data_IF_466300363459
#
_entry.id   IF_466300363459
#
_cell.length_a   1.000
_cell.length_b   1.000
_cell.length_c   1.000
_cell.angle_alpha   90.00
_cell.angle_beta   90.00
_cell.angle_gamma   90.00
#
_symmetry.space_group_name_H-M   'P 1'
#
loop_
_entity.id
_entity.type
_entity.pdbx_description
1 polymer ?
#
# COMPACT_ATOMS: atom_id res chain seq x y z
N UNK A 1 83.36 -28.72 -12.41
CA UNK A 1 81.96 -28.28 -13.19
C UNK A 1 80.74 -28.76 -12.33
N UNK A 2 80.36 -28.04 -11.19
CA UNK A 2 79.32 -28.35 -10.42
C UNK A 2 77.63 -27.80 -11.40
N UNK A 3 77.05 -28.83 -11.32
CA UNK A 3 75.72 -28.38 -11.97
C UNK A 3 74.81 -27.58 -11.02
N UNK A 4 74.30 -27.00 -11.26
CA UNK A 4 73.19 -25.86 -10.48
C UNK A 4 71.49 -26.51 -11.12
N UNK A 5 71.03 -27.14 -9.91
CA UNK A 5 70.03 -27.30 -10.08
C UNK A 5 69.02 -26.19 -9.53
N UNK A 6 68.21 -25.49 -10.21
CA UNK A 6 67.05 -25.08 -10.53
C UNK A 6 65.77 -25.17 -9.57
N UNK A 7 65.72 -24.80 -8.01
CA UNK A 7 64.13 -25.25 -7.51
C UNK A 7 63.19 -24.67 -8.42
N UNK A 8 62.07 -25.41 -8.94
CA UNK A 8 60.68 -24.85 -9.22
C UNK A 8 59.56 -24.52 -8.15
N UNK A 9 59.56 -23.21 -8.55
CA UNK A 9 58.72 -22.92 -7.97
C UNK A 9 56.98 -22.73 -8.11
N UNK A 10 56.07 -23.69 -7.45
CA UNK A 10 54.71 -24.33 -7.05
C UNK A 10 53.81 -23.07 -6.88
N UNK A 11 53.14 -22.32 -7.85
CA UNK A 11 52.50 -21.14 -7.12
C UNK A 11 51.24 -22.26 -7.18
N UNK A 12 50.56 -22.43 -6.03
CA UNK A 12 49.37 -22.57 -5.62
C UNK A 12 48.29 -21.55 -5.80
N UNK A 13 47.47 -21.33 -6.95
CA UNK A 13 46.51 -20.60 -7.08
C UNK A 13 45.28 -21.08 -6.46
N UNK A 14 44.81 -20.16 -5.01
CA UNK A 14 43.57 -20.86 -4.55
C UNK A 14 42.82 -19.85 -4.96
N UNK A 15 41.41 -20.26 -5.59
CA UNK A 15 40.60 -19.71 -6.22
C UNK A 15 39.34 -20.09 -4.87
N UNK A 16 39.57 -18.53 -4.53
CA UNK A 16 38.45 -18.31 -3.37
C UNK A 16 37.29 -18.18 -3.92
N UNK A 17 36.08 -19.60 -3.81
CA UNK A 17 34.84 -19.02 -4.01
C UNK A 17 34.24 -17.78 -3.02
N UNK A 18 34.26 -16.74 -3.74
CA UNK A 18 33.28 -16.01 -2.99
C UNK A 18 32.04 -16.35 -2.74
N UNK A 19 31.22 -16.79 -1.83
CA UNK A 19 29.92 -17.37 -2.03
C UNK A 19 29.19 -16.17 -1.95
N UNK A 20 28.58 -15.69 -2.43
CA UNK A 20 27.61 -15.24 -2.80
C UNK A 20 26.35 -15.22 -1.50
N UNK A 21 26.53 -15.01 -0.06
CA UNK A 21 25.10 -15.40 0.99
C UNK A 21 24.15 -15.18 -0.23
N UNK A 22 22.74 -15.52 -0.98
CA UNK A 22 21.47 -15.12 -0.87
C UNK A 22 21.62 -14.45 0.30
N UNK A 23 21.12 -12.98 0.15
CA UNK A 23 20.69 -11.95 1.08
C UNK A 23 18.60 -12.79 1.28
N UNK A 24 18.55 -13.21 2.53
CA UNK A 24 17.36 -13.42 2.37
C UNK A 24 16.02 -12.42 1.95
N UNK A 25 15.25 -12.73 1.06
CA UNK A 25 14.38 -11.97 1.03
C UNK A 25 13.29 -11.09 1.83
N UNK A 26 13.61 -10.04 2.27
CA UNK A 26 12.63 -9.55 3.48
C UNK A 26 11.22 -9.46 3.17
N UNK A 27 10.75 -10.43 3.79
CA UNK A 27 9.22 -10.66 4.04
C UNK A 27 8.62 -8.83 3.69
N UNK A 28 7.45 -9.12 2.39
CA UNK A 28 7.03 -8.24 2.34
C UNK A 28 5.95 -7.36 3.86
N UNK A 29 5.71 -6.11 3.97
CA UNK A 29 4.69 -5.97 5.10
C UNK A 29 3.63 -5.89 4.59
N UNK A 30 2.71 -6.30 5.97
CA UNK A 30 1.09 -6.58 5.71
C UNK A 30 0.05 -5.40 5.41
N UNK A 31 0.48 -4.21 4.47
CA UNK A 31 -0.54 -3.66 4.22
C UNK A 31 -2.18 -3.65 4.47
N UNK A 32 -2.52 -3.03 5.60
CA UNK A 32 -4.31 -2.47 5.81
C UNK A 32 -4.40 -1.61 5.18
N UNK A 33 -5.94 -1.29 4.60
CA UNK A 33 -6.88 -0.11 4.16
C UNK A 33 -7.82 -0.63 4.74
N UNK A 34 -8.30 0.91 5.77
CA UNK A 34 -9.18 1.39 5.85
C UNK A 34 -9.73 2.13 5.18
N UNK A 35 -11.15 2.36 5.35
CA UNK A 35 -12.20 3.44 4.71
C UNK A 35 -13.31 3.78 5.20
N UNK A 36 -13.57 5.00 5.54
CA UNK A 36 -14.13 5.74 6.52
C UNK A 36 -15.39 7.22 5.93
N UNK A 37 -16.36 6.86 6.17
CA UNK A 37 -17.00 7.97 5.99
C UNK A 37 -17.17 8.90 6.41
N UNK A 38 -17.19 10.38 5.64
CA UNK A 38 -17.87 11.67 6.40
C UNK A 38 -19.48 11.96 6.37
N UNK A 39 -19.22 12.23 7.35
CA UNK A 39 -20.74 12.10 7.92
C UNK A 39 -21.27 13.40 7.95
N UNK A 40 -22.05 13.99 6.93
CA UNK A 40 -22.06 15.27 6.42
C UNK A 40 -22.71 16.33 7.50
N UNK A 41 -23.86 15.70 7.90
CA UNK A 41 -24.40 16.08 9.32
C UNK A 41 -23.87 16.04 10.25
N UNK A 42 -22.74 15.63 10.63
CA UNK A 42 -22.06 15.57 11.89
C UNK A 42 -20.68 16.16 12.25
N UNK A 43 -20.16 15.93 10.94
CA UNK A 43 -18.88 16.57 10.58
C UNK A 43 -17.95 15.29 11.26
N UNK A 44 -18.49 14.33 11.28
CA UNK A 44 -17.73 12.82 12.00
C UNK A 44 -17.08 11.87 11.18
N UNK A 45 -16.39 10.79 11.02
CA UNK A 45 -16.23 9.83 10.39
C UNK A 45 -16.69 8.81 10.87
N UNK A 46 -17.15 8.02 9.84
CA UNK A 46 -17.86 6.53 10.40
C UNK A 46 -16.92 5.57 11.08
N UNK A 47 -17.08 4.25 11.35
CA UNK A 47 -16.71 3.39 11.98
C UNK A 47 -15.55 3.07 10.84
N UNK A 48 -14.61 2.38 10.30
CA UNK A 48 -14.34 1.84 8.76
C UNK A 48 -15.24 0.31 8.48
N UNK A 49 -15.74 1.04 7.44
CA UNK A 49 -16.71 0.14 6.28
C UNK A 49 -15.99 -1.15 5.79
N UNK A 50 -15.03 -0.97 5.74
CA UNK A 50 -13.80 -2.45 5.22
C UNK A 50 -13.60 -3.38 6.14
N UNK A 51 -14.08 -3.09 7.52
CA UNK A 51 -13.71 -4.21 8.70
C UNK A 51 -14.78 -5.27 8.79
N UNK A 52 -14.77 -5.96 9.49
CA UNK A 52 -15.56 -7.42 9.63
C UNK A 52 -17.05 -7.25 9.89
N UNK A 53 -17.39 -5.98 10.85
CA UNK A 53 -18.46 -5.04 10.76
C UNK A 53 -19.02 -4.31 10.05
N UNK A 54 -18.89 -4.30 8.53
CA UNK A 54 -18.56 -3.30 7.75
C UNK A 54 -19.92 -3.89 6.69
N UNK A 55 -20.90 -2.73 6.84
CA UNK A 55 -22.56 -2.75 6.26
C UNK A 55 -22.29 -2.70 5.12
N UNK A 56 -23.26 -3.40 4.25
CA UNK A 56 -23.59 -3.17 2.66
C UNK A 56 -23.86 -1.17 2.99
N UNK A 57 -22.90 -1.07 2.07
CA UNK A 57 -23.33 0.66 2.15
C UNK A 57 -24.47 0.97 0.98
N UNK A 58 -25.58 1.22 1.46
CA UNK A 58 -27.38 1.26 0.27
C UNK A 58 -27.54 2.95 0.34
N UNK A 59 -27.11 3.18 -0.60
CA UNK A 59 -27.87 4.72 -0.79
C UNK A 59 -27.45 5.63 0.51
N UNK A 60 -26.48 5.38 0.75
CA UNK A 60 -25.85 6.75 1.94
C UNK A 60 -25.97 7.84 1.04
N UNK A 61 -26.30 8.71 0.63
CA UNK A 61 -25.69 9.91 0.04
C UNK A 61 -27.74 10.76 0.14
N UNK A 62 -28.64 9.97 0.69
CA UNK A 62 -30.18 9.97 1.16
C UNK A 62 -30.55 9.33 2.37
N UNK A 63 -29.64 8.82 2.83
CA UNK A 63 -30.00 7.52 3.85
C UNK A 63 -29.68 8.38 5.39
N UNK A 64 -29.94 8.09 6.62
CA UNK A 64 -29.73 8.62 7.99
C UNK A 64 -28.37 8.99 8.27
N UNK A 65 -28.09 8.29 7.10
CA UNK A 65 -26.00 9.04 7.52
C UNK A 65 -25.75 9.62 6.09
N UNK A 66 -26.28 10.92 5.62
CA UNK A 66 -25.54 11.25 4.45
C UNK A 66 -23.87 11.19 4.50
N UNK A 67 -23.23 11.06 3.36
CA UNK A 67 -22.03 11.05 3.18
C UNK A 67 -21.65 11.17 1.88
N UNK A 68 -20.87 12.24 1.03
CA UNK A 68 -20.64 12.53 -0.14
C UNK A 68 -18.87 12.44 -0.09
N UNK A 69 -18.37 12.11 0.93
CA UNK A 69 -16.78 11.54 0.70
C UNK A 69 -16.05 10.83 1.62
N UNK A 70 -15.07 9.76 1.66
CA UNK A 70 -14.40 9.18 2.01
C UNK A 70 -13.12 9.32 2.36
N UNK A 71 -12.67 8.85 3.72
CA UNK A 71 -11.26 9.13 4.17
C UNK A 71 -10.50 7.53 3.60
N UNK A 72 -9.87 7.16 3.08
CA UNK A 72 -9.03 6.11 2.43
C UNK A 72 -7.90 6.08 4.03
N UNK A 73 -7.68 5.08 4.78
CA UNK A 73 -6.21 5.53 5.27
C UNK A 73 -5.34 3.69 5.16
N UNK A 74 -4.64 4.30 4.78
CA UNK A 74 -3.37 2.95 4.12
C UNK A 74 -1.92 3.02 5.55
N UNK A 75 -2.28 1.72 6.44
CA UNK A 75 -1.56 1.22 7.10
C UNK A 75 -0.14 0.69 6.89
N UNK A 76 1.47 1.23 7.11
CA UNK A 76 2.17 0.53 6.89
C UNK A 76 2.86 -0.13 7.84
N UNK A 77 2.72 -1.45 8.11
CA UNK A 77 3.94 -1.82 9.42
C UNK A 77 4.96 -1.56 9.50
N UNK A 78 5.70 -1.25 10.30
CA UNK A 78 7.68 -1.48 10.57
C UNK A 78 8.03 -0.76 9.25
N UNK A 79 7.43 0.17 8.98
CA UNK A 79 7.98 1.41 7.54
C UNK A 79 9.53 1.33 7.62
N UNK A 80 10.11 1.80 8.86
CA UNK A 80 11.36 2.07 8.82
C UNK A 80 12.08 1.22 8.66
N UNK A 81 12.11 0.06 8.70
CA UNK A 81 12.91 -1.29 8.27
C UNK A 81 13.29 -1.03 6.92
N UNK A 82 12.67 -0.71 6.12
CA UNK A 82 13.05 -0.45 4.75
C UNK A 82 13.69 0.54 4.72
N UNK A 83 15.32 1.01 3.52
CA UNK A 83 16.19 2.09 3.08
C UNK A 83 15.96 2.59 2.49
N UNK A 84 15.65 3.82 2.09
CA UNK A 84 15.65 4.60 1.15
C UNK A 84 14.30 5.24 1.14
N UNK A 85 13.81 6.46 0.24
CA UNK A 85 12.57 7.25 0.44
C UNK A 85 11.50 6.14 0.23
N UNK A 86 10.68 5.92 1.31
CA UNK A 86 9.56 5.54 1.35
C UNK A 86 8.53 5.99 1.08
N UNK A 87 7.12 5.80 0.19
CA UNK A 87 6.21 5.67 -0.42
C UNK A 87 4.95 5.14 -0.58
N UNK A 88 3.82 5.50 -0.09
CA UNK A 88 2.34 5.16 -1.03
C UNK A 88 1.53 5.88 -1.49
N UNK A 89 1.35 4.67 -2.66
CA UNK A 89 0.85 4.94 -4.08
C UNK A 89 -1.10 4.57 -3.18
N UNK A 90 -1.90 5.32 -3.53
CA UNK A 90 -3.46 4.88 -3.70
C UNK A 90 -4.37 5.26 -4.89
N UNK A 91 -4.60 3.96 -5.73
CA UNK A 91 -5.38 4.19 -6.52
C UNK A 91 -6.79 3.54 -6.59
N UNK A 92 -7.55 5.10 -6.65
CA UNK A 92 -8.90 4.45 -6.42
C UNK A 92 -9.75 4.84 -7.65
N UNK A 93 -10.62 3.67 -8.37
CA UNK A 93 -11.24 3.07 -9.68
C UNK A 93 -12.94 3.02 -9.41
N UNK A 94 -13.90 4.29 -9.65
CA UNK A 94 -14.65 3.95 -9.70
C UNK A 94 -15.49 2.55 -10.52
N UNK A 95 -16.37 1.64 -10.07
CA UNK A 95 -16.60 0.48 -11.11
C UNK A 95 -18.22 1.66 -11.75
N UNK A 96 -18.13 0.77 -12.85
CA UNK A 96 -19.73 0.58 -13.41
C UNK A 96 -21.18 -0.09 -12.49
N UNK A 97 -21.66 0.81 -12.04
CA UNK A 97 -23.34 0.39 -11.70
C UNK A 97 -23.88 -0.54 -12.69
N UNK A 98 -23.66 -1.67 -12.78
CA UNK A 98 -24.39 -2.63 -13.82
C UNK A 98 -24.34 -2.15 -15.43
N UNK A 99 -25.10 -2.60 -16.06
CA UNK A 99 -24.55 -2.36 -17.47
C UNK A 99 -25.71 -0.82 -18.13
N UNK A 100 -26.01 -0.14 -16.62
CA UNK A 100 -27.02 1.24 -17.15
C UNK A 100 -26.00 2.46 -16.96
N UNK A 101 -24.92 2.41 -16.51
CA UNK A 101 -24.36 3.56 -15.47
C UNK A 101 -23.08 3.10 -15.56
N UNK A 102 -21.54 3.81 -16.90
CA UNK A 102 -20.12 3.92 -16.62
C UNK A 102 -19.85 4.41 -14.95
N UNK A 103 -19.23 3.52 -14.81
CA UNK A 103 -18.28 4.35 -13.41
C UNK A 103 -17.28 5.15 -14.22
N UNK A 104 -16.67 6.56 -12.92
CA UNK A 104 -16.10 7.27 -13.58
C UNK A 104 -14.82 7.11 -13.70
N UNK A 105 -13.93 6.11 -13.56
CA UNK A 105 -13.30 5.47 -14.12
C UNK A 105 -12.15 5.98 -12.76
N UNK A 106 -10.73 5.97 -13.33
CA UNK A 106 -9.96 6.59 -11.91
C UNK A 106 -10.50 7.65 -11.58
N UNK A 107 -10.84 7.74 -10.05
CA UNK A 107 -11.13 8.68 -9.37
C UNK A 107 -10.21 9.43 -8.54
N UNK A 108 -8.70 8.97 -8.51
CA UNK A 108 -7.96 9.18 -7.77
C UNK A 108 -6.82 8.01 -7.90
N UNK A 109 -5.35 9.03 -8.22
CA UNK A 109 -4.06 8.23 -8.37
C UNK A 109 -3.23 9.53 -7.77
N UNK A 110 -2.64 9.06 -6.24
CA UNK A 110 -1.97 9.53 -5.71
C UNK A 110 -0.76 9.09 -5.09
N UNK A 111 0.41 9.47 -5.07
CA UNK A 111 1.41 9.31 -4.21
C UNK A 111 1.84 10.05 -3.37
N UNK A 112 2.38 9.68 -1.74
CA UNK A 112 2.65 10.39 -0.40
C UNK A 112 3.82 9.67 -0.18
N UNK A 113 4.30 10.25 0.50
CA UNK A 113 5.71 10.04 0.96
C UNK A 113 4.92 9.54 2.35
N UNK A 114 5.66 8.58 2.91
CA UNK A 114 5.83 8.16 4.40
C UNK A 114 6.48 9.30 5.35
N UNK A 115 6.14 9.81 6.25
CA UNK A 115 6.86 10.66 7.13
C UNK A 115 7.86 10.24 7.79
N UNK A 116 8.89 11.23 7.59
CA UNK A 116 10.19 11.17 7.66
C UNK A 116 11.01 10.68 9.04
N UNK A 117 9.84 10.86 10.35
CA UNK A 117 10.90 10.99 11.54
C UNK A 117 9.47 10.44 12.68
N UNK A 118 10.12 9.85 13.21
CA UNK A 118 9.66 9.77 14.60
C UNK A 118 8.77 8.56 15.23
N UNK A 119 8.45 7.62 14.24
CA UNK A 119 8.34 6.09 15.42
C UNK A 119 8.97 5.61 15.66
N UNK A 120 8.63 5.26 17.19
CA UNK A 120 9.36 3.99 17.50
C UNK A 120 9.33 2.75 16.99
N UNK A 121 10.84 2.17 16.75
CA UNK A 121 10.90 0.80 16.19
C UNK A 121 9.83 -0.17 16.27
N UNK A 122 9.40 -0.82 14.96
CA UNK A 122 7.74 -1.63 14.98
C UNK A 122 6.55 -0.62 14.97
N UNK A 123 6.49 0.43 14.73
CA UNK A 123 5.33 1.46 14.83
C UNK A 123 5.29 1.41 13.66
N UNK A 124 3.47 1.53 13.17
CA UNK A 124 2.89 1.69 12.13
C UNK A 124 2.85 3.05 11.53
N UNK A 125 2.98 3.10 9.82
CA UNK A 125 2.56 4.50 9.58
C UNK A 125 1.03 4.46 8.72
N UNK A 126 0.56 5.91 8.67
CA UNK A 126 -0.85 5.85 8.49
C UNK A 126 -0.59 6.94 7.35
N UNK A 127 -1.05 6.93 6.01
CA UNK A 127 -1.24 7.65 5.08
C UNK A 127 -2.81 8.12 4.70
N UNK A 128 -3.26 9.24 4.73
CA UNK A 128 -4.90 9.37 4.41
C UNK A 128 -4.99 9.92 2.98
N UNK A 129 -6.10 9.49 2.56
CA UNK A 129 -6.34 9.90 0.96
C UNK A 129 -7.67 9.94 1.26
N UNK A 130 -8.06 11.65 0.66
CA UNK A 130 -9.73 11.70 0.84
C UNK A 130 -9.34 11.31 -0.78
N UNK A 131 -11.22 11.59 -1.09
CA UNK A 131 -12.02 10.57 -2.09
C UNK A 131 -13.59 11.91 -2.20
N UNK A 132 -13.24 12.84 -2.79
CA UNK A 132 -14.96 13.28 -3.08
C UNK A 132 -15.85 13.06 -4.14
N UNK A 133 -17.15 13.30 -3.45
CA UNK A 133 -18.07 12.64 -4.36
C UNK A 133 -18.51 10.85 -4.60
N UNK A 134 -18.06 10.47 -3.36
CA UNK A 134 -18.09 9.04 -2.92
C UNK A 134 -19.70 8.73 -2.75
N UNK A 135 -20.03 7.31 -2.93
CA UNK A 135 -21.44 6.90 -2.28
C UNK A 135 -22.42 6.39 -2.99
N UNK A 136 -21.97 6.38 -4.01
CA UNK A 136 -22.68 5.55 -5.07
C UNK A 136 -22.42 4.25 -5.58
N UNK A 137 -21.39 4.15 -6.54
CA UNK A 137 -20.71 3.03 -6.99
C UNK A 137 -19.85 2.81 -6.78
N UNK A 138 -19.36 1.78 -6.27
CA UNK A 138 -18.83 0.66 -6.07
C UNK A 138 -17.21 1.40 -6.53
N UNK A 139 -16.18 1.04 -5.06
CA UNK A 139 -14.81 1.85 -5.54
C UNK A 139 -13.54 0.88 -5.10
N UNK A 140 -13.17 0.28 -6.24
CA UNK A 140 -12.12 -0.41 -5.69
C UNK A 140 -10.69 0.38 -5.70
N UNK A 141 -9.94 -0.35 -4.75
CA UNK A 141 -9.00 0.59 -4.04
C UNK A 141 -7.60 -0.17 -4.43
N UNK A 142 -6.73 0.63 -4.94
CA UNK A 142 -5.30 -0.73 -4.81
C UNK A 142 -4.41 0.18 -3.99
N UNK A 143 -3.99 -0.17 -2.95
CA UNK A 143 -2.57 0.51 -2.53
C UNK A 143 -1.37 0.02 -2.20
N UNK A 144 -0.23 0.74 -3.19
CA UNK A 144 1.20 0.18 -3.21
C UNK A 144 2.27 0.93 -2.19
N UNK A 145 3.04 -0.02 -1.77
CA UNK A 145 3.78 0.68 -0.80
C UNK A 145 5.31 0.38 -1.60
N UNK A 146 6.14 1.25 -1.69
CA UNK A 146 7.54 1.18 -1.90
C UNK A 146 8.75 1.36 -1.35
N UNK A 147 9.65 1.18 -1.37
CA UNK A 147 10.84 1.64 -0.71
C UNK A 147 12.09 1.85 -1.65
N UNK A 148 12.76 2.71 -1.69
CA UNK A 148 14.16 2.79 -2.52
C UNK A 148 14.06 2.68 -3.92
N UNK A 149 12.69 3.08 -4.61
CA UNK A 149 12.02 3.12 -5.88
C UNK A 149 11.66 1.48 -5.96
N UNK A 150 11.48 0.47 -5.20
CA UNK A 150 10.91 -0.38 -5.45
C UNK A 150 9.58 -0.83 -4.71
N UNK A 151 8.65 -1.41 -4.97
CA UNK A 151 7.36 -2.25 -4.84
C UNK A 151 7.86 -2.89 -3.94
N UNK A 152 6.80 -2.67 -2.61
CA UNK A 152 7.73 -3.87 -1.62
C UNK A 152 6.33 -4.93 -1.14
N UNK A 153 5.14 -4.26 -1.37
CA UNK A 153 4.01 -4.63 -0.95
C UNK A 153 2.67 -4.00 -1.61
N UNK A 154 1.57 -4.80 -2.28
CA UNK A 154 0.50 -4.19 -2.55
C UNK A 154 -1.01 -4.67 -1.74
N UNK A 155 -2.04 -4.12 -1.73
CA UNK A 155 -3.08 -4.32 -0.78
C UNK A 155 -4.35 -3.80 -1.86
N UNK A 156 -4.91 -4.95 -2.06
CA UNK A 156 -6.60 -4.65 -2.87
C UNK A 156 -7.86 -4.49 -1.88
N UNK A 157 -8.14 -3.22 -2.02
CA UNK A 157 -10.24 -3.23 -1.20
C UNK A 157 -11.06 -2.59 -2.09
N UNK A 158 -12.20 -3.29 -2.09
CA UNK A 158 -13.25 -2.78 -2.58
C UNK A 158 -14.26 -2.32 -1.36
N UNK A 159 -14.86 -1.20 -1.65
CA UNK A 159 -15.63 -0.37 -1.04
C UNK A 159 -17.00 -0.71 -1.35
N UNK A 160 -17.80 -1.35 -1.50
CA UNK A 160 -19.30 -1.60 -1.52
C UNK A 160 -20.61 -0.75 -1.88
N UNK A 161 -20.19 0.49 -2.47
CA UNK A 161 -21.09 1.12 -2.36
C UNK A 161 -22.75 0.88 -3.55
N UNK A 162 -23.32 1.23 -3.32
CA UNK A 162 -24.70 0.87 -3.75
C UNK A 162 -25.93 1.59 -3.73
N UNK A 163 -26.35 2.44 -4.93
CA UNK A 163 -27.38 3.48 -4.86
C UNK A 163 -28.79 2.35 -5.64
N UNK A 164 -29.68 2.67 -5.23
CA UNK A 164 -30.69 2.36 -5.13
C UNK A 164 -31.63 3.24 -6.06
N UNK A 165 -31.63 3.14 -7.42
CA UNK A 165 -32.52 3.47 -8.39
C UNK A 165 -34.16 3.48 -8.29
#
# INVERSE_FOLDING_TARGET
>A
MPQWLHPGWLAVFAFGLAGHAARAEEPAPALSIEARLFINSTGQFSEDVLGPNGRALGNIIIGDVPSSATLVIVRVPEWQRWAGPTRVRLVATERPLRQRRPGRGVILDRTLPLPYSGGAPGQAAFVGFWLDRTGCAPIALRATFAAGGTTRATKEALVDFRCYE
#
